data_IF_759952151879
#
_entry.id   IF_759952151879
#
_cell.length_a   1.000
_cell.length_b   1.000
_cell.length_c   1.000
_cell.angle_alpha   90.00
_cell.angle_beta   90.00
_cell.angle_gamma   90.00
#
_symmetry.space_group_name_H-M   'P 1'
#
loop_
_entity.id
_entity.type
_entity.pdbx_description
1 polymer ?
#
# COMPACT_ATOMS: atom_id res chain seq x y z
N UNK A 1 -17.26 -55.43 32.92
CA UNK A 1 -17.57 -54.30 33.67
C UNK A 1 -16.81 -53.36 34.45
N UNK A 2 -15.96 -53.05 34.36
CA UNK A 2 -14.80 -52.21 35.87
C UNK A 2 -14.97 -51.09 35.60
N UNK A 3 -16.29 -50.35 36.44
CA UNK A 3 -16.73 -49.17 36.62
C UNK A 3 -15.37 -48.78 38.13
N UNK A 4 -14.68 -48.30 37.83
CA UNK A 4 -13.58 -48.01 38.79
C UNK A 4 -14.65 -46.05 39.16
N UNK A 5 -14.49 -46.49 40.54
CA UNK A 5 -15.07 -45.51 41.21
C UNK A 5 -14.14 -44.50 40.90
N UNK A 6 -14.27 -43.48 40.43
CA UNK A 6 -13.44 -42.08 40.57
C UNK A 6 -13.50 -41.51 41.99
N UNK A 7 -12.81 -41.85 43.07
CA UNK A 7 -12.46 -40.70 44.36
C UNK A 7 -12.35 -39.36 44.26
N UNK A 8 -13.06 -38.97 44.32
CA UNK A 8 -13.60 -37.30 43.93
C UNK A 8 -12.39 -36.95 44.06
N UNK A 9 -10.95 -36.29 43.76
CA UNK A 9 -10.18 -35.48 43.89
C UNK A 9 -9.95 -34.80 42.76
N UNK A 10 -10.55 -33.54 43.72
CA UNK A 10 -10.80 -32.33 42.33
C UNK A 10 -9.47 -31.42 42.04
N UNK A 11 -9.48 -31.56 40.93
CA UNK A 11 -8.32 -31.20 40.02
C UNK A 11 -7.74 -30.01 40.19
N UNK A 12 -9.14 -28.96 40.75
CA UNK A 12 -8.79 -27.39 40.31
C UNK A 12 -9.53 -27.04 41.88
N UNK A 13 -8.22 -25.73 42.03
CA UNK A 13 -8.79 -24.84 43.00
C UNK A 13 -9.41 -23.90 43.15
N UNK A 14 -10.42 -23.10 43.34
CA UNK A 14 -10.48 -21.68 43.18
C UNK A 14 -10.05 -20.53 44.76
N UNK A 15 -9.34 -19.72 44.66
CA UNK A 15 -9.22 -18.91 45.61
C UNK A 15 -9.77 -18.02 45.23
N UNK A 16 -10.69 -17.38 46.55
CA UNK A 16 -11.48 -15.99 46.33
C UNK A 16 -11.44 -15.46 47.69
N UNK A 17 -11.75 -14.63 47.66
CA UNK A 17 -12.58 -13.89 49.07
C UNK A 17 -14.04 -13.87 49.35
N UNK A 18 -14.29 -14.33 50.55
CA UNK A 18 -15.76 -15.02 50.72
C UNK A 18 -17.14 -13.69 50.43
N UNK A 19 -16.33 -12.48 50.13
CA UNK A 19 -17.61 -11.59 49.97
C UNK A 19 -18.24 -11.75 48.13
N UNK A 20 -17.23 -12.47 47.60
CA UNK A 20 -17.09 -13.02 46.36
C UNK A 20 -18.05 -14.37 45.86
N UNK A 21 -18.44 -15.09 47.25
CA UNK A 21 -18.74 -16.31 47.29
C UNK A 21 -20.15 -16.97 45.85
N UNK A 22 -20.88 -15.98 46.05
CA UNK A 22 -22.43 -15.97 45.06
C UNK A 22 -21.46 -16.00 43.52
N UNK A 23 -20.56 -15.16 43.47
CA UNK A 23 -19.73 -15.01 41.87
C UNK A 23 -19.65 -16.53 41.67
N UNK A 24 -18.17 -16.29 42.65
CA UNK A 24 -17.39 -17.59 42.57
C UNK A 24 -18.77 -19.11 42.14
N UNK A 25 -19.36 -18.76 42.87
CA UNK A 25 -20.44 -19.97 43.05
C UNK A 25 -20.93 -20.04 41.23
N UNK A 26 -21.54 -19.29 41.23
CA UNK A 26 -21.98 -19.51 39.80
C UNK A 26 -20.62 -19.75 38.25
N UNK A 27 -19.33 -19.42 38.68
CA UNK A 27 -18.41 -19.89 37.74
C UNK A 27 -18.26 -21.10 38.34
N UNK A 28 -17.82 -21.65 39.22
CA UNK A 28 -17.81 -23.52 39.56
C UNK A 28 -18.94 -23.92 39.12
N UNK A 29 -20.07 -23.70 39.32
CA UNK A 29 -20.81 -24.22 38.63
C UNK A 29 -20.68 -24.47 37.60
N UNK A 30 -20.63 -23.46 36.51
CA UNK A 30 -20.10 -23.06 34.67
C UNK A 30 -19.25 -24.42 34.40
N UNK A 31 -18.24 -24.16 35.33
CA UNK A 31 -16.96 -25.21 35.38
C UNK A 31 -17.38 -26.70 35.59
N UNK A 32 -18.32 -26.97 36.20
CA UNK A 32 -18.47 -28.30 36.19
C UNK A 32 -19.13 -28.76 35.31
N UNK A 33 -20.64 -28.17 34.78
CA UNK A 33 -21.54 -28.14 33.51
C UNK A 33 -19.99 -28.02 32.44
N UNK A 34 -19.29 -27.63 32.53
CA UNK A 34 -18.06 -27.96 31.53
C UNK A 34 -17.26 -28.78 31.37
N UNK A 35 -17.56 -30.17 32.37
CA UNK A 35 -16.93 -31.43 32.60
C UNK A 35 -15.17 -31.08 33.84
N UNK A 36 -15.81 -30.16 34.37
CA UNK A 36 -14.07 -29.71 34.93
C UNK A 36 -14.50 -29.97 36.54
N UNK A 37 -13.71 -30.66 37.50
CA UNK A 37 -14.09 -31.18 38.86
C UNK A 37 -13.40 -30.10 39.81
N UNK A 38 -14.50 -28.99 40.14
CA UNK A 38 -13.53 -27.83 41.04
C UNK A 38 -13.71 -28.21 42.22
N UNK A 39 -12.76 -28.00 43.06
CA UNK A 39 -12.93 -27.63 44.58
C UNK A 39 -13.08 -26.15 44.97
N UNK A 40 -13.95 -25.97 45.83
CA UNK A 40 -14.67 -24.72 46.25
C UNK A 40 -15.17 -24.38 47.77
N UNK A 41 -14.91 -23.77 48.33
CA UNK A 41 -15.43 -23.68 49.84
C UNK A 41 -16.83 -23.48 50.38
N UNK A 42 -17.38 -24.39 49.63
CA UNK A 42 -19.46 -24.34 49.88
C UNK A 42 -19.78 -24.88 51.12
N UNK A 43 -18.68 -25.79 51.77
CA UNK A 43 -19.05 -26.97 52.87
C UNK A 43 -17.87 -27.07 53.80
N UNK A 44 -17.37 -26.18 54.32
CA UNK A 44 -16.41 -26.40 54.99
C UNK A 44 -16.97 -26.58 56.73
N UNK A 45 -16.92 -27.51 57.29
CA UNK A 45 -18.04 -27.73 58.44
C UNK A 45 -17.50 -27.22 59.95
N UNK A 46 -18.15 -25.91 60.53
CA UNK A 46 -17.83 -25.36 61.43
C UNK A 46 -17.00 -26.03 62.63
N UNK A 47 -15.24 -26.05 63.05
CA UNK A 47 -14.56 -27.17 63.56
C UNK A 47 -13.67 -27.63 63.77
N UNK A 48 -13.10 -27.68 62.24
CA UNK A 48 -12.26 -28.30 61.94
C UNK A 48 -11.07 -26.92 61.57
N UNK A 49 -9.70 -27.21 61.28
CA UNK A 49 -9.35 -25.94 61.28
C UNK A 49 -8.96 -25.84 59.95
N UNK A 50 -9.74 -24.71 58.98
CA UNK A 50 -10.41 -24.36 57.96
C UNK A 50 -9.01 -24.28 56.86
N UNK A 51 -7.79 -23.66 57.69
CA UNK A 51 -6.68 -23.45 57.29
C UNK A 51 -5.51 -24.45 56.65
N UNK A 52 -6.45 -25.80 57.40
CA UNK A 52 -5.38 -26.98 56.97
C UNK A 52 -6.32 -28.02 56.05
N UNK A 53 -7.26 -27.57 55.60
CA UNK A 53 -8.43 -28.25 54.53
C UNK A 53 -8.05 -27.49 53.50
N UNK A 54 -7.64 -26.21 53.43
CA UNK A 54 -7.69 -25.05 52.38
C UNK A 54 -6.25 -25.46 51.88
N UNK A 55 -5.09 -25.87 53.13
CA UNK A 55 -3.77 -25.92 52.49
C UNK A 55 -3.64 -27.27 51.63
N UNK A 56 -4.59 -28.19 52.05
CA UNK A 56 -4.61 -29.97 51.19
C UNK A 56 -5.12 -29.86 50.31
N UNK A 57 -5.93 -28.92 50.12
CA UNK A 57 -6.61 -28.88 48.90
C UNK A 57 -6.33 -28.25 47.38
N UNK A 58 -5.25 -26.85 48.62
CA UNK A 58 -4.52 -26.34 47.21
C UNK A 58 -3.32 -27.60 47.04
N UNK A 59 -2.12 -27.40 47.53
CA UNK A 59 -1.18 -28.69 47.58
C UNK A 59 -1.88 -29.94 46.59
N UNK A 60 -3.03 -30.76 47.00
CA UNK A 60 -3.31 -31.31 45.39
C UNK A 60 -3.88 -30.82 44.29
N UNK A 61 -4.08 -29.55 44.59
CA UNK A 61 -4.77 -29.08 43.00
C UNK A 61 -3.65 -29.58 41.87
N UNK A 62 -4.18 -29.47 40.82
CA UNK A 62 -3.35 -29.31 39.79
C UNK A 62 -3.37 -28.44 39.00
N UNK A 63 -4.42 -26.80 38.98
CA UNK A 63 -4.58 -26.35 38.53
C UNK A 63 -5.14 -25.15 39.43
N UNK A 64 -4.87 -23.90 39.37
CA UNK A 64 -5.39 -23.03 40.92
C UNK A 64 -6.05 -21.43 39.79
N UNK A 65 -7.30 -21.33 40.15
CA UNK A 65 -7.68 -20.05 39.57
C UNK A 65 -8.09 -19.22 40.72
N UNK A 66 -7.05 -18.00 40.68
CA UNK A 66 -7.23 -16.83 41.40
C UNK A 66 -8.41 -15.56 40.93
N UNK A 67 -8.85 -15.40 42.03
CA UNK A 67 -10.30 -14.65 41.61
C UNK A 67 -10.09 -13.08 41.99
N UNK A 68 -9.63 -12.25 41.05
CA UNK A 68 -9.11 -10.85 41.04
C UNK A 68 -10.32 -10.10 41.23
N UNK A 69 -10.89 -9.65 42.48
CA UNK A 69 -11.85 -8.55 42.76
C UNK A 69 -11.52 -7.52 43.20
N UNK A 70 -12.17 -6.54 43.80
CA UNK A 70 -11.89 -5.32 44.70
C UNK A 70 -11.70 -5.76 46.41
N UNK A 71 -12.10 -6.68 46.51
CA UNK A 71 -11.90 -7.02 48.06
C UNK A 71 -10.90 -8.06 47.78
N UNK A 72 -10.37 -8.97 46.94
CA UNK A 72 -9.52 -9.44 47.13
C UNK A 72 -7.85 -8.99 46.65
N UNK A 73 -8.11 -7.70 46.24
CA UNK A 73 -7.04 -6.77 45.85
C UNK A 73 -6.51 -5.75 47.25
N UNK A 74 -7.62 -5.79 47.83
CA UNK A 74 -7.58 -4.83 49.35
C UNK A 74 -6.75 -5.27 50.10
N UNK A 75 -6.75 -4.43 51.57
CA UNK A 75 -5.86 -4.83 52.75
C UNK A 75 -5.85 -6.17 53.18
N UNK A 76 -7.50 -6.65 53.11
CA UNK A 76 -7.89 -8.01 53.71
C UNK A 76 -7.71 -9.26 52.78
N UNK A 77 -7.39 -9.41 51.37
CA UNK A 77 -6.98 -10.03 50.58
C UNK A 77 -5.38 -10.94 50.70
N UNK A 78 -4.65 -10.70 51.68
CA UNK A 78 -3.46 -11.63 51.54
C UNK A 78 -3.11 -13.07 51.68
N UNK A 79 -4.49 -13.46 52.58
CA UNK A 79 -4.79 -15.06 51.91
C UNK A 79 -4.54 -15.22 50.82
N UNK A 80 -5.76 -14.82 50.02
CA UNK A 80 -5.63 -15.17 48.48
C UNK A 80 -4.07 -15.20 47.46
N UNK A 81 -3.26 -13.81 48.08
CA UNK A 81 -2.49 -13.33 47.19
C UNK A 81 -1.40 -14.79 47.20
N UNK A 82 -0.95 -15.45 48.73
CA UNK A 82 0.12 -16.12 49.57
C UNK A 82 -0.89 -17.37 48.56
N UNK A 83 -2.05 -17.78 48.72
CA UNK A 83 -1.93 -18.89 47.83
C UNK A 83 -2.31 -18.95 45.76
N UNK A 84 -1.98 -17.28 45.80
CA UNK A 84 -1.68 -17.17 44.57
C UNK A 84 -0.27 -17.27 43.85
N UNK A 85 0.30 -17.27 45.01
CA UNK A 85 1.99 -16.93 44.92
C UNK A 85 2.35 -18.47 45.09
N UNK A 86 1.63 -19.34 46.08
CA UNK A 86 2.31 -20.67 45.68
C UNK A 86 1.92 -21.16 44.60
N UNK A 87 0.39 -21.10 43.91
CA UNK A 87 0.12 -21.55 43.09
C UNK A 87 0.97 -21.10 41.75
N UNK A 88 1.42 -19.67 41.41
CA UNK A 88 2.38 -18.89 40.76
C UNK A 88 3.44 -20.14 40.75
N UNK A 89 4.61 -20.44 41.89
CA UNK A 89 5.59 -20.74 41.96
C UNK A 89 5.65 -22.25 41.58
N UNK A 90 4.25 -23.08 41.56
CA UNK A 90 3.98 -24.24 41.07
C UNK A 90 3.75 -24.36 39.87
N UNK A 91 3.98 -23.42 39.17
CA UNK A 91 2.89 -23.01 37.59
C UNK A 91 1.66 -22.90 37.04
N UNK A 92 1.02 -23.56 38.08
CA UNK A 92 -0.73 -24.05 37.78
C UNK A 92 -1.28 -22.89 37.97
N UNK A 93 -1.34 -21.45 38.60
CA UNK A 93 -2.03 -20.83 38.12
C UNK A 93 -2.75 -19.75 37.21
N UNK A 94 -3.94 -19.60 37.19
CA UNK A 94 -4.65 -19.29 36.15
C UNK A 94 -5.20 -17.98 36.66
N UNK A 95 -4.67 -16.57 36.93
CA UNK A 95 -5.43 -16.02 37.04
C UNK A 95 -6.92 -15.42 36.61
N UNK A 96 -7.85 -15.19 37.19
CA UNK A 96 -8.84 -14.45 36.63
C UNK A 96 -9.44 -13.17 37.29
N UNK A 97 -10.22 -12.28 36.06
CA UNK A 97 -10.68 -11.02 36.97
C UNK A 97 -11.91 -11.28 37.11
N UNK A 98 -12.75 -11.01 37.75
CA UNK A 98 -14.12 -10.60 38.26
C UNK A 98 -14.73 -9.25 38.19
N UNK A 99 -13.22 -8.29 38.81
CA UNK A 99 -13.42 -6.91 38.53
C UNK A 99 -12.37 -6.37 38.13
N UNK A 100 -13.18 -4.91 37.01
CA UNK A 100 -11.82 -4.36 36.54
C UNK A 100 -11.13 -3.69 37.40
N UNK A 101 -9.86 -4.62 37.85
CA UNK A 101 -8.90 -4.13 38.56
C UNK A 101 -7.60 -4.68 38.32
N UNK A 102 -6.55 -3.63 38.95
CA UNK A 102 -5.33 -4.22 38.55
C UNK A 102 -4.74 -5.09 39.44
N UNK A 103 -4.26 -6.30 39.41
CA UNK A 103 -3.63 -7.37 40.24
C UNK A 103 -2.67 -6.94 40.68
N UNK A 104 -2.01 -7.48 41.84
CA UNK A 104 -1.23 -7.15 42.71
C UNK A 104 0.03 -7.01 42.16
N UNK A 105 1.33 -6.47 43.06
CA UNK A 105 2.72 -6.39 42.14
C UNK A 105 2.94 -8.35 42.27
N UNK A 106 3.63 -8.31 41.22
CA UNK A 106 3.93 -9.73 41.12
C UNK A 106 2.99 -10.57 40.14
N UNK A 107 1.51 -10.18 40.11
CA UNK A 107 0.94 -10.90 39.23
C UNK A 107 0.68 -10.45 37.27
N UNK A 108 0.70 -9.18 37.17
CA UNK A 108 0.87 -8.55 36.92
C UNK A 108 1.57 -9.34 35.60
N UNK A 109 2.75 -9.61 35.44
CA UNK A 109 3.41 -10.41 34.62
C UNK A 109 2.19 -11.96 33.90
N UNK A 110 1.36 -11.72 34.56
CA UNK A 110 0.81 -12.72 33.84
C UNK A 110 -0.49 -12.38 33.65
N UNK A 111 -1.04 -12.73 32.50
CA UNK A 111 -2.33 -12.52 31.48
C UNK A 111 -3.34 -13.02 32.63
N UNK A 112 -4.19 -12.10 33.00
CA UNK A 112 -5.53 -12.38 33.16
C UNK A 112 -6.91 -12.65 32.81
N UNK A 113 -7.46 -13.46 32.96
CA UNK A 113 -8.77 -13.77 31.75
C UNK A 113 -10.04 -12.70 32.75
N UNK A 114 -10.28 -11.51 31.62
CA UNK A 114 -11.55 -10.91 31.95
C UNK A 114 -13.00 -11.55 32.01
N UNK A 115 -13.32 -11.94 33.19
CA UNK A 115 -14.88 -12.37 33.37
C UNK A 115 -15.25 -10.94 33.82
N UNK A 116 -15.11 -10.13 34.42
CA UNK A 116 -16.10 -9.09 34.32
C UNK A 116 -17.56 -8.66 34.11
N UNK A 117 -17.44 -9.02 32.92
CA UNK A 117 -18.43 -8.90 32.09
C UNK A 117 -19.47 -10.29 32.10
N UNK A 118 -18.72 -11.28 32.58
CA UNK A 118 -19.32 -12.60 32.04
C UNK A 118 -20.88 -12.96 32.85
N UNK A 119 -21.92 -13.67 32.35
CA UNK A 119 -23.49 -13.39 33.19
C UNK A 119 -23.91 -14.57 32.62
N UNK A 120 -22.78 -15.77 33.41
CA UNK A 120 -23.38 -17.30 33.15
C UNK A 120 -23.20 -18.24 31.97
N UNK A 121 -22.73 -17.54 31.12
CA UNK A 121 -22.89 -18.21 29.83
C UNK A 121 -21.81 -18.72 29.18
N UNK A 122 -22.19 -20.23 28.79
CA UNK A 122 -20.60 -20.98 28.51
C UNK A 122 -20.31 -20.70 27.24
N UNK A 123 -21.01 -20.24 25.94
CA UNK A 123 -20.68 -19.79 24.96
C UNK A 123 -19.60 -18.34 25.05
N UNK A 124 -19.67 -17.66 25.97
CA UNK A 124 -18.83 -16.53 26.28
C UNK A 124 -17.39 -16.65 25.97
N UNK A 125 -17.21 -16.06 25.10
CA UNK A 125 -15.06 -16.10 24.82
C UNK A 125 -14.30 -15.92 25.72
N UNK A 126 -14.57 -15.36 26.74
CA UNK A 126 -13.31 -15.38 27.95
C UNK A 126 -13.79 -16.55 28.65
N UNK A 127 -14.90 -17.02 29.04
CA UNK A 127 -15.06 -18.43 29.53
C UNK A 127 -14.22 -19.87 29.05
N UNK A 128 -14.97 -19.30 27.50
CA UNK A 128 -14.05 -20.52 26.73
C UNK A 128 -12.38 -20.90 27.06
N UNK A 129 -11.83 -19.54 27.02
CA UNK A 129 -10.34 -18.94 27.20
C UNK A 129 -9.83 -19.40 28.41
N UNK A 130 -11.23 -18.89 29.47
CA UNK A 130 -10.51 -20.02 30.79
C UNK A 130 -10.42 -21.85 30.92
N UNK A 131 -11.78 -22.21 29.99
CA UNK A 131 -11.47 -23.81 29.79
C UNK A 131 -10.52 -24.11 29.52
N UNK A 132 -10.11 -23.31 27.96
CA UNK A 132 -8.91 -23.70 27.14
C UNK A 132 -7.86 -23.60 28.34
N UNK A 133 -7.52 -22.69 28.82
CA UNK A 133 -6.33 -22.84 29.92
C UNK A 133 -6.03 -23.57 31.21
N UNK A 134 -7.51 -23.67 31.55
CA UNK A 134 -7.69 -25.44 32.71
C UNK A 134 -7.03 -26.29 31.88
N UNK A 135 -8.08 -27.15 31.00
CA UNK A 135 -7.40 -27.73 30.17
C UNK A 135 -6.03 -28.37 29.47
N UNK A 136 -5.19 -27.01 29.16
CA UNK A 136 -3.66 -26.84 29.07
C UNK A 136 -3.24 -27.40 30.49
N UNK A 137 -3.20 -26.70 31.55
CA UNK A 137 -2.69 -26.47 32.85
C UNK A 137 -2.93 -28.26 33.34
N UNK A 138 -4.33 -28.82 33.44
CA UNK A 138 -4.10 -30.64 33.63
C UNK A 138 -3.41 -31.38 32.77
N UNK A 139 -3.42 -30.92 31.44
CA UNK A 139 -2.43 -32.27 30.63
C UNK A 139 -0.90 -31.59 30.54
N UNK A 140 -0.51 -30.70 31.48
CA UNK A 140 0.68 -30.18 31.49
C UNK A 140 1.08 -29.99 30.29
N UNK A 141 0.62 -29.23 29.57
CA UNK A 141 0.67 -28.30 27.75
C UNK A 141 1.08 -26.71 28.25
N UNK A 142 1.75 -26.08 27.48
CA UNK A 142 1.43 -24.81 27.16
C UNK A 142 0.17 -24.11 27.27
N UNK A 143 -0.61 -23.11 27.64
CA UNK A 143 -1.93 -22.52 28.06
C UNK A 143 -1.58 -21.33 26.99
N UNK A 144 -2.94 -21.77 25.76
CA UNK A 144 -2.85 -21.26 24.01
C UNK A 144 -3.23 -19.88 24.35
N UNK A 145 -2.73 -19.29 23.55
CA UNK A 145 -2.83 -17.69 23.45
C UNK A 145 -4.50 -16.87 23.66
N UNK A 146 -5.29 -16.16 24.74
CA UNK A 146 -6.57 -15.95 24.86
C UNK A 146 -7.12 -15.27 23.03
N UNK A 147 -8.11 -16.07 23.11
CA UNK A 147 -9.15 -15.45 21.95
C UNK A 147 -9.79 -14.65 21.87
N UNK A 148 -10.71 -14.82 23.24
CA UNK A 148 -11.47 -13.60 23.49
C UNK A 148 -12.04 -12.04 23.29
N UNK A 149 -11.14 -11.18 23.21
CA UNK A 149 -10.55 -10.17 23.11
C UNK A 149 -10.94 -9.90 22.00
N UNK A 150 -10.51 -10.59 20.53
CA UNK A 150 -10.89 -10.28 19.55
C UNK A 150 -12.36 -10.99 19.24
N UNK A 151 -13.05 -11.95 19.70
CA UNK A 151 -14.22 -12.07 19.25
C UNK A 151 -15.60 -11.25 19.48
N UNK A 152 -15.30 -10.70 20.76
CA UNK A 152 -15.49 -9.99 21.47
C UNK A 152 -16.49 -8.72 20.68
N UNK A 153 -15.12 -8.15 20.11
CA UNK A 153 -14.86 -7.06 18.97
C UNK A 153 -15.48 -7.49 17.74
N UNK A 154 -15.09 -8.81 16.96
CA UNK A 154 -16.06 -8.96 15.86
C UNK A 154 -17.30 -9.42 16.14
N UNK A 155 -17.87 -9.97 17.43
CA UNK A 155 -19.59 -9.86 17.25
C UNK A 155 -20.13 -8.52 17.69
N UNK A 156 -19.86 -7.63 17.97
CA UNK A 156 -19.95 -6.17 18.48
C UNK A 156 -19.55 -5.51 17.30
N UNK A 157 -19.06 -5.84 16.29
CA UNK A 157 -19.06 -5.13 14.49
C UNK A 157 -20.10 -6.19 14.27
N UNK A 158 -20.26 -7.48 14.26
CA UNK A 158 -21.38 -7.73 13.28
C UNK A 158 -22.52 -7.46 13.93
N UNK A 159 -22.76 -7.09 15.10
CA UNK A 159 -24.24 -6.57 15.40
C UNK A 159 -24.60 -5.42 15.51
N UNK A 160 -23.63 -4.09 14.88
CA UNK A 160 -23.62 -3.20 14.78
C UNK A 160 -24.15 -2.72 13.51
N UNK A 161 -23.56 -3.57 12.24
CA UNK A 161 -24.38 -3.72 11.04
C UNK A 161 -25.78 -4.03 10.84
N UNK A 162 -26.60 -4.66 11.89
CA UNK A 162 -28.18 -5.02 12.05
C UNK A 162 -28.92 -3.98 12.61
N UNK A 163 -28.43 -2.75 13.59
CA UNK A 163 -29.29 -2.32 14.16
C UNK A 163 -29.52 -1.01 13.19
N UNK A 164 -27.52 -0.28 12.52
CA UNK A 164 -28.18 -0.11 11.51
C UNK A 164 -29.16 0.63 10.21
N UNK A 165 -29.91 -0.55 9.81
CA UNK A 165 -30.39 -1.01 8.94
C UNK A 165 -32.26 -0.48 9.19
N UNK A 166 -32.57 -0.21 10.25
CA UNK A 166 -34.24 0.76 10.56
C UNK A 166 -34.20 1.99 11.66
N UNK A 167 -33.50 2.19 11.16
CA UNK A 167 -33.51 3.79 12.03
C UNK A 167 -32.47 5.08 10.80
N UNK A 168 -32.62 5.08 9.96
CA UNK A 168 -31.62 5.79 9.91
C UNK A 168 -32.65 6.17 8.56
N UNK A 169 -33.92 6.44 8.15
CA UNK A 169 -34.83 6.97 7.67
C UNK A 169 -35.51 8.40 8.00
N UNK A 170 -35.12 8.94 9.03
CA UNK A 170 -35.59 9.98 9.86
C UNK A 170 -34.54 10.52 10.94
N UNK A 171 -33.92 11.50 10.49
CA UNK A 171 -33.45 12.54 11.85
C UNK A 171 -32.07 12.67 11.26
N UNK A 172 -31.58 13.20 10.21
CA UNK A 172 -30.75 14.68 10.25
C UNK A 172 -30.44 15.40 11.34
N UNK A 173 -29.68 15.33 12.11
CA UNK A 173 -28.98 16.46 12.56
C UNK A 173 -27.85 16.26 13.06
N UNK A 174 -26.89 16.70 12.72
CA UNK A 174 -25.32 17.10 13.51
C UNK A 174 -24.22 16.32 13.29
N UNK A 175 -23.46 15.86 12.58
CA UNK A 175 -22.20 15.49 12.78
C UNK A 175 -21.75 14.33 11.19
N UNK A 176 -21.01 14.72 10.63
CA UNK A 176 -20.07 14.18 10.02
C UNK A 176 -20.26 12.68 8.92
N UNK A 177 -21.00 12.20 8.34
CA UNK A 177 -21.34 11.25 6.90
C UNK A 177 -20.48 11.68 5.81
N UNK A 178 -19.18 11.23 6.12
CA UNK A 178 -17.84 11.30 5.03
C UNK A 178 -17.10 10.26 5.07
N UNK A 179 -17.20 8.68 6.12
CA UNK A 179 -16.29 7.80 5.73
C UNK A 179 -16.72 6.10 5.70
N UNK A 180 -17.97 5.65 5.41
CA UNK A 180 -18.58 4.89 5.67
C UNK A 180 -18.97 4.22 4.29
N UNK A 181 -18.33 3.98 3.31
CA UNK A 181 -18.49 3.59 2.05
C UNK A 181 -17.07 2.74 1.32
N UNK A 182 -16.14 3.08 2.32
CA UNK A 182 -14.67 2.10 2.08
C UNK A 182 -14.64 0.74 2.11
N UNK A 183 -15.37 0.48 2.62
CA UNK A 183 -15.40 -0.86 3.68
C UNK A 183 -15.45 -2.03 2.70
N UNK A 184 -16.98 -1.69 1.82
CA UNK A 184 -17.52 -2.70 1.30
C UNK A 184 -16.57 -2.98 0.05
N UNK A 185 -15.69 -2.37 -0.50
CA UNK A 185 -15.00 -2.66 -1.75
C UNK A 185 -13.57 -3.39 -1.07
N UNK A 186 -12.89 -3.43 -0.19
CA UNK A 186 -11.76 -3.99 0.12
C UNK A 186 -12.10 -5.21 0.62
N UNK A 187 -12.69 -6.13 0.12
CA UNK A 187 -12.91 -7.83 0.98
C UNK A 187 -12.82 -8.25 -0.08
N UNK A 188 -11.25 -9.02 0.09
CA UNK A 188 -10.33 -9.76 -1.29
C UNK A 188 -10.91 -11.24 -2.25
N UNK A 189 -12.18 -11.48 -1.53
CA UNK A 189 -12.35 -12.52 -2.04
C UNK A 189 -13.16 -12.55 -3.29
N UNK A 190 -13.37 -11.82 -4.23
CA UNK A 190 -13.94 -11.56 -5.55
C UNK A 190 -13.20 -10.60 -6.32
N UNK A 191 -11.91 -10.37 -6.56
CA UNK A 191 -11.38 -9.18 -7.52
C UNK A 191 -11.41 -10.64 -8.81
N UNK A 192 -11.45 -9.18 -9.86
CA UNK A 192 -11.89 -8.31 -10.13
C UNK A 192 -13.26 -7.67 -9.90
N UNK A 193 -14.40 -8.71 -10.17
CA UNK A 193 -15.80 -7.85 -10.31
C UNK A 193 -16.48 -7.33 -9.18
N UNK A 194 -16.16 -7.18 -7.81
CA UNK A 194 -17.18 -6.26 -7.37
C UNK A 194 -16.20 -5.11 -6.73
N UNK A 195 -14.78 -4.89 -7.34
CA UNK A 195 -14.54 -3.57 -7.48
C UNK A 195 -14.60 -2.67 -8.83
N UNK A 196 -15.42 -3.07 -9.65
CA UNK A 196 -15.44 -2.94 -10.51
C UNK A 196 -17.13 -2.36 -10.16
N UNK A 197 -18.02 -3.11 -9.63
CA UNK A 197 -19.46 -2.17 -9.31
C UNK A 197 -19.32 -1.47 -8.54
N UNK A 198 -18.34 -1.59 -7.61
CA UNK A 198 -18.14 -0.49 -6.68
C UNK A 198 -18.19 0.90 -7.74
N UNK A 199 -17.23 0.68 -8.61
CA UNK A 199 -16.33 2.04 -9.61
C UNK A 199 -17.72 2.16 -10.28
N UNK A 200 -18.35 1.93 -11.25
CA UNK A 200 -19.73 2.07 -11.79
C UNK A 200 -20.92 2.69 -11.10
N UNK A 201 -20.68 2.56 -10.26
CA UNK A 201 -22.16 2.59 -8.39
C UNK A 201 -21.37 4.18 -8.25
N UNK A 202 -20.20 4.74 -8.05
CA UNK A 202 -20.06 5.96 -7.56
C UNK A 202 -19.70 5.85 -5.61
N UNK A 203 -19.59 5.08 -5.33
CA UNK A 203 -19.14 4.24 -3.78
C UNK A 203 -18.11 4.11 -3.38
N UNK A 204 -16.89 4.45 -4.16
CA UNK A 204 -16.09 4.03 -3.19
C UNK A 204 -14.38 5.01 -4.36
N UNK A 205 -13.51 5.39 -3.92
CA UNK A 205 -12.57 5.58 -4.56
C UNK A 205 -11.61 4.88 -5.09
N UNK A 206 -12.85 4.38 -5.90
CA UNK A 206 -12.14 3.15 -6.97
C UNK A 206 -12.16 3.43 -8.55
N UNK A 207 -11.60 2.55 -9.37
CA UNK A 207 -11.90 3.10 -11.11
C UNK A 207 -12.84 2.10 -11.82
N UNK A 208 -13.36 2.59 -12.04
CA UNK A 208 -14.83 1.67 -13.33
C UNK A 208 -13.95 0.79 -13.97
N UNK A 209 -13.95 -0.17 -14.43
CA UNK A 209 -13.79 -1.67 -15.10
C UNK A 209 -12.71 -0.90 -16.05
N UNK A 210 -13.28 -0.09 -17.08
CA UNK A 210 -12.99 0.63 -18.54
C UNK A 210 -12.43 1.97 -17.94
N UNK A 211 -12.21 2.55 -16.86
CA UNK A 211 -10.78 3.29 -16.25
C UNK A 211 -9.54 2.75 -16.20
N UNK A 212 -10.01 1.44 -15.62
CA UNK A 212 -8.74 0.68 -14.86
C UNK A 212 -8.01 -0.06 -16.73
N UNK A 213 -8.66 -0.90 -17.40
CA UNK A 213 -8.10 -1.32 -18.54
C UNK A 213 -7.50 -0.31 -19.17
N UNK A 214 -8.06 1.33 -19.51
CA UNK A 214 -7.68 2.26 -20.01
C UNK A 214 -6.22 2.54 -19.26
N UNK A 215 -6.22 2.45 -18.20
CA UNK A 215 -5.26 3.06 -16.86
C UNK A 215 -3.72 1.96 -17.14
N UNK A 216 -4.20 0.40 -17.32
CA UNK A 216 -3.13 -0.32 -17.06
C UNK A 216 -2.79 -0.64 -18.77
N UNK A 217 -3.17 -0.39 -19.54
CA UNK A 217 -2.52 -0.11 -21.32
C UNK A 217 -2.15 0.98 -21.77
N UNK A 218 -2.60 1.88 -20.73
CA UNK A 218 -1.69 3.44 -21.46
C UNK A 218 -0.18 3.05 -22.01
N UNK A 219 0.16 4.11 -23.00
CA UNK A 219 1.64 3.92 -23.30
C UNK A 219 2.28 4.30 -21.84
N UNK A 220 3.29 3.54 -21.06
CA UNK A 220 3.98 4.39 -19.82
C UNK A 220 4.89 5.16 -20.33
N UNK A 221 5.38 6.32 -19.49
CA UNK A 221 5.96 7.28 -19.65
C UNK A 221 5.33 8.17 -20.76
N UNK A 222 4.91 8.23 -21.84
CA UNK A 222 3.78 9.10 -22.58
C UNK A 222 3.21 9.86 -22.31
N UNK A 223 3.54 11.23 -21.99
CA UNK A 223 2.64 12.22 -21.61
C UNK A 223 1.66 12.59 -22.64
N UNK A 224 1.60 12.12 -23.65
CA UNK A 224 0.04 12.22 -24.70
C UNK A 224 -0.78 11.32 -24.04
N UNK A 225 -0.51 9.87 -23.64
CA UNK A 225 -0.97 9.04 -23.08
C UNK A 225 -1.88 9.27 -21.96
N UNK A 226 -1.02 10.11 -20.98
CA UNK A 226 -1.86 10.49 -19.50
C UNK A 226 -2.55 11.94 -19.80
N UNK A 227 -2.77 12.74 -20.75
CA UNK A 227 -3.37 13.97 -21.54
C UNK A 227 -4.76 12.98 -21.69
N UNK A 228 -4.72 12.33 -22.47
CA UNK A 228 -5.88 11.02 -23.32
C UNK A 228 -6.41 10.66 -22.28
N UNK A 229 -5.67 10.02 -21.30
CA UNK A 229 -6.69 9.84 -19.99
C UNK A 229 -7.29 10.14 -19.14
N UNK A 230 -6.79 11.46 -18.65
CA UNK A 230 -7.55 12.81 -18.35
C UNK A 230 -8.59 13.47 -19.03
N UNK A 231 -8.61 13.36 -20.13
CA UNK A 231 -9.44 13.67 -21.37
C UNK A 231 -10.80 13.09 -21.38
N UNK A 232 -10.43 11.44 -21.01
CA UNK A 232 -11.57 10.49 -21.55
C UNK A 232 -11.89 10.23 -19.77
N UNK A 233 -11.34 10.41 -18.72
CA UNK A 233 -11.83 10.34 -17.61
C UNK A 233 -11.85 11.34 -16.54
N UNK A 234 -13.01 12.68 -17.19
CA UNK A 234 -12.33 14.10 -16.18
C UNK A 234 -12.38 13.92 -14.89
N UNK A 235 -13.21 12.93 -14.47
CA UNK A 235 -13.27 12.71 -12.89
C UNK A 235 -13.35 11.55 -12.43
N UNK A 236 -12.11 10.36 -13.70
CA UNK A 236 -11.73 9.45 -12.94
C UNK A 236 -11.13 9.59 -11.89
N UNK A 237 -11.04 8.28 -11.06
CA UNK A 237 -10.15 7.57 -10.02
C UNK A 237 -8.75 7.91 -10.26
N UNK A 238 -7.96 7.61 -11.32
CA UNK A 238 -6.68 8.23 -11.91
C UNK A 238 -6.29 9.59 -12.09
N UNK A 239 -7.16 10.30 -12.30
CA UNK A 239 -7.13 11.34 -12.90
C UNK A 239 -6.29 12.23 -12.06
N UNK A 240 -6.17 12.63 -10.85
CA UNK A 240 -4.39 13.19 -9.89
C UNK A 240 -4.06 12.40 -9.83
N UNK A 241 -3.85 11.30 -10.20
CA UNK A 241 -2.22 10.63 -10.52
C UNK A 241 -1.74 11.21 -11.82
N UNK A 242 -2.42 10.83 -12.30
CA UNK A 242 -2.02 11.32 -14.69
C UNK A 242 -1.73 12.64 -14.53
N UNK A 243 -2.29 13.96 -13.71
CA UNK A 243 -1.84 15.06 -13.82
C UNK A 243 -0.52 15.72 -12.66
N UNK A 244 -0.23 14.47 -12.22
CA UNK A 244 0.94 14.60 -10.72
C UNK A 244 2.14 14.16 -11.70
N UNK A 245 1.93 13.09 -12.60
CA UNK A 245 3.03 12.65 -13.75
C UNK A 245 2.76 13.99 -14.56
N UNK A 246 2.14 14.26 -14.73
CA UNK A 246 2.17 15.82 -15.81
C UNK A 246 2.81 16.66 -15.26
N UNK A 247 2.35 17.10 -14.32
CA UNK A 247 3.16 18.00 -13.31
C UNK A 247 4.47 17.68 -13.27
N UNK A 248 5.16 16.20 -13.09
CA UNK A 248 6.51 16.07 -12.95
C UNK A 248 7.03 15.59 -14.45
N UNK A 249 6.64 15.78 -15.69
CA UNK A 249 6.95 16.01 -17.22
C UNK A 249 8.90 16.38 -17.04
N UNK A 250 9.10 16.20 -17.75
CA UNK A 250 10.93 16.04 -17.92
C UNK A 250 10.43 16.66 -19.45
N UNK A 251 11.11 17.51 -20.00
CA UNK A 251 11.57 18.21 -21.41
C UNK A 251 13.05 17.56 -21.46
N UNK A 252 13.38 16.56 -22.49
CA UNK A 252 14.43 16.36 -22.94
C UNK A 252 14.73 16.99 -24.66
N UNK A 253 15.46 17.96 -25.04
CA UNK A 253 15.95 18.40 -26.51
C UNK A 253 17.08 17.62 -26.62
N UNK A 254 16.64 17.03 -27.82
CA UNK A 254 17.36 16.06 -29.10
C UNK A 254 17.68 17.31 -29.87
N UNK A 255 19.04 17.12 -30.71
CA UNK A 255 19.19 17.57 -31.57
C UNK A 255 19.70 16.80 -32.74
N UNK A 256 19.36 17.10 -33.95
CA UNK A 256 19.13 16.33 -34.79
C UNK A 256 19.80 17.06 -36.01
N UNK A 257 20.26 16.44 -36.82
CA UNK A 257 20.93 17.05 -38.29
C UNK A 257 20.45 16.79 -39.56
N UNK A 258 19.54 17.11 -40.54
CA UNK A 258 18.47 17.07 -41.03
C UNK A 258 19.18 17.62 -42.88
N UNK A 259 19.71 16.45 -43.33
CA UNK A 259 19.90 16.87 -44.94
C UNK A 259 19.39 17.87 -45.64
N UNK A 260 19.41 18.85 -46.08
CA UNK A 260 19.35 20.13 -47.06
C UNK A 260 19.72 20.91 -48.09
N UNK A 261 19.35 20.92 -49.17
CA UNK A 261 19.80 21.92 -50.51
C UNK A 261 19.35 23.29 -50.02
N UNK A 262 20.41 24.27 -49.90
CA UNK A 262 20.11 25.73 -50.16
C UNK A 262 20.58 26.55 -51.84
N UNK A 263 20.11 26.87 -52.56
CA UNK A 263 20.68 27.51 -53.99
C UNK A 263 20.63 29.00 -53.89
N UNK A 264 22.11 29.82 -54.05
CA UNK A 264 21.92 31.09 -54.13
C UNK A 264 22.57 31.52 -55.31
N UNK A 265 22.08 32.60 -56.04
CA UNK A 265 22.28 32.64 -57.07
C UNK A 265 24.27 33.26 -57.37
N UNK A 266 24.69 33.31 -58.38
CA UNK A 266 25.87 32.79 -58.98
C UNK A 266 26.36 33.49 -60.12
N UNK A 267 27.11 34.48 -59.82
CA UNK A 267 27.75 35.29 -61.32
C UNK A 267 28.72 35.33 -61.16
N UNK A 268 29.19 34.34 -62.63
CA UNK A 268 30.46 34.33 -63.13
C UNK A 268 30.57 35.30 -64.45
N UNK A 269 32.01 35.88 -63.85
CA UNK A 269 32.15 37.25 -65.24
C UNK A 269 33.10 36.56 -66.08
N UNK A 270 32.44 37.16 -67.57
CA UNK A 270 33.51 36.68 -68.74
C UNK A 270 34.83 37.33 -68.80
N UNK A 271 35.04 38.21 -68.08
CA UNK A 271 36.73 38.82 -67.62
C UNK A 271 37.31 37.32 -67.52
N UNK A 272 38.13 36.64 -68.24
CA UNK A 272 39.44 35.86 -67.67
C UNK A 272 40.40 35.58 -68.67
N UNK A 273 41.27 35.10 -68.30
CA UNK A 273 42.13 34.38 -69.41
C UNK A 273 41.85 33.73 -70.53
N UNK A 274 41.80 34.11 -72.19
CA UNK A 274 41.49 33.71 -73.14
C UNK A 274 41.74 32.43 -73.46
N UNK A 275 40.71 31.10 -73.76
CA UNK A 275 40.91 29.63 -74.55
C UNK A 275 40.89 29.35 -75.63
N UNK A 276 41.53 28.18 -76.13
CA UNK A 276 41.22 27.64 -77.31
C UNK A 276 40.33 28.05 -78.15
N UNK A 277 39.27 27.35 -77.32
CA UNK A 277 38.09 27.33 -77.65
C UNK A 277 37.00 27.54 -76.44
N UNK A 278 35.32 26.92 -76.79
CA UNK A 278 34.28 27.25 -76.26
C UNK A 278 34.50 26.12 -75.30
N UNK A 279 34.79 25.44 -75.45
CA UNK A 279 34.72 24.37 -73.92
C UNK A 279 35.38 24.37 -73.42
N UNK A 280 36.84 24.91 -73.79
CA UNK A 280 37.98 24.75 -72.54
C UNK A 280 37.34 26.20 -71.86
N UNK A 281 37.05 27.12 -72.19
CA UNK A 281 36.78 28.56 -72.03
C UNK A 281 35.41 28.29 -70.89
N UNK A 282 34.26 27.36 -71.18
CA UNK A 282 33.29 26.83 -70.34
C UNK A 282 34.07 26.17 -69.04
N UNK A 283 34.87 25.02 -69.45
CA UNK A 283 35.18 24.72 -68.38
C UNK A 283 36.29 25.36 -66.95
N UNK A 284 37.03 26.23 -67.75
CA UNK A 284 37.68 27.27 -66.78
C UNK A 284 36.86 27.80 -66.26
N UNK A 285 35.30 28.40 -66.71
CA UNK A 285 34.38 29.46 -65.89
C UNK A 285 33.99 28.56 -64.80
N UNK A 286 33.44 26.85 -65.49
CA UNK A 286 32.82 26.51 -64.20
C UNK A 286 34.30 25.95 -62.78
N UNK A 287 35.27 25.90 -63.64
CA UNK A 287 36.22 26.00 -62.06
C UNK A 287 36.39 26.87 -61.34
N UNK A 288 36.39 28.32 -61.92
CA UNK A 288 35.95 29.60 -61.13
C UNK A 288 34.72 29.50 -60.53
N UNK A 289 33.59 29.35 -61.37
CA UNK A 289 32.17 28.94 -60.50
C UNK A 289 32.50 28.41 -59.05
N UNK A 290 33.11 26.86 -59.28
CA UNK A 290 33.06 26.32 -58.33
C UNK A 290 34.07 27.05 -57.36
N UNK A 291 34.63 27.55 -57.09
CA UNK A 291 35.53 27.98 -56.16
C UNK A 291 34.73 29.31 -55.78
N UNK A 292 33.72 30.09 -56.30
CA UNK A 292 32.82 31.09 -56.17
C UNK A 292 31.54 30.46 -54.83
N UNK A 293 31.34 29.20 -55.47
CA UNK A 293 30.18 28.73 -54.93
C UNK A 293 30.48 28.23 -53.81
N UNK A 294 31.81 27.82 -53.38
CA UNK A 294 32.38 27.46 -51.95
C UNK A 294 32.32 28.64 -51.36
N UNK A 295 32.80 29.91 -51.27
CA UNK A 295 32.71 31.30 -50.94
C UNK A 295 31.50 31.39 -50.19
N UNK A 296 30.27 31.33 -50.95
CA UNK A 296 29.03 31.58 -50.61
C UNK A 296 28.47 30.95 -50.02
N UNK A 297 28.81 29.65 -50.10
CA UNK A 297 28.29 28.91 -49.31
C UNK A 297 28.55 28.36 -47.60
N UNK A 298 30.09 29.20 -47.78
CA UNK A 298 30.41 29.29 -46.04
C UNK A 298 30.05 29.73 -45.34
N UNK A 299 29.06 31.20 -45.63
CA UNK A 299 27.97 31.46 -45.15
C UNK A 299 26.86 30.80 -43.83
N UNK A 300 26.79 30.13 -44.23
CA UNK A 300 26.00 28.87 -44.07
C UNK A 300 27.09 28.26 -42.71
N UNK A 301 28.05 27.87 -42.62
CA UNK A 301 28.92 26.97 -41.49
C UNK A 301 29.22 28.31 -40.90
N UNK A 302 28.54 29.96 -40.94
CA UNK A 302 28.77 30.88 -40.01
C UNK A 302 28.56 30.80 -39.15
N UNK A 303 27.36 30.09 -38.65
CA UNK A 303 26.01 30.39 -37.62
C UNK A 303 25.80 28.64 -36.96
N UNK A 304 25.21 28.40 -35.63
CA UNK A 304 25.22 27.20 -35.44
C UNK A 304 23.78 26.45 -36.17
N UNK A 305 23.25 27.07 -36.97
CA UNK A 305 22.14 26.51 -37.49
C UNK A 305 22.53 25.52 -38.81
N UNK A 306 23.56 25.96 -39.54
CA UNK A 306 23.93 24.60 -40.63
C UNK A 306 25.26 24.41 -40.12
N UNK A 307 25.36 23.06 -40.74
CA UNK A 307 26.71 22.47 -41.24
C UNK A 307 26.72 22.47 -42.68
N UNK A 308 28.53 23.27 -43.58
CA UNK A 308 28.21 22.84 -44.55
C UNK A 308 28.63 21.83 -44.95
N UNK A 309 28.32 21.04 -45.91
CA UNK A 309 28.41 19.71 -46.44
C UNK A 309 29.18 19.37 -47.83
N UNK A 310 28.54 20.14 -48.80
CA UNK A 310 29.55 20.61 -50.10
C UNK A 310 28.59 21.21 -50.68
N UNK A 311 29.67 22.32 -51.78
CA UNK A 311 29.24 22.84 -52.57
C UNK A 311 29.61 22.78 -53.50
N UNK A 312 28.18 22.85 -54.75
CA UNK A 312 28.42 22.75 -56.53
C UNK A 312 27.90 24.54 -56.92
N UNK A 313 28.36 24.36 -57.87
CA UNK A 313 27.83 25.20 -59.31
C UNK A 313 27.08 24.65 -60.13
N UNK A 314 25.91 25.05 -61.01
CA UNK A 314 24.89 24.86 -62.02
C UNK A 314 25.00 26.08 -62.56
N UNK A 315 25.60 25.74 -63.68
CA UNK A 315 25.45 26.87 -64.79
C UNK A 315 23.75 26.87 -65.38
N UNK A 316 23.29 27.73 -65.86
CA UNK A 316 21.97 28.26 -66.33
C UNK A 316 22.64 28.75 -67.64
N UNK A 317 22.60 30.01 -67.67
CA UNK A 317 22.69 30.93 -69.15
C UNK A 317 24.45 31.45 -69.27
N UNK A 318 24.79 30.56 -70.33
CA UNK A 318 25.95 31.81 -70.60
C UNK A 318 26.50 32.39 -71.28
N UNK A 319 27.35 33.26 -71.22
CA UNK A 319 27.65 34.09 -72.25
C UNK A 319 29.29 34.11 -72.41
N UNK A 320 30.02 33.63 -73.59
CA UNK A 320 30.65 33.91 -74.64
C UNK A 320 31.01 34.57 -75.30
N UNK A 321 32.43 35.32 -75.01
CA UNK A 321 32.85 36.50 -76.05
C UNK A 321 33.66 36.18 -76.70
N UNK A 322 34.54 36.29 -77.70
CA UNK A 322 35.95 36.52 -78.60
C UNK A 322 36.61 37.50 -78.08
N UNK A 323 37.73 37.31 -77.52
CA UNK A 323 38.34 38.13 -76.76
C UNK A 323 40.12 37.90 -77.32
N UNK A 324 41.12 39.35 -76.62
CA UNK A 324 42.29 38.89 -77.82
C UNK A 324 42.95 37.75 -76.96
N UNK A 325 43.08 36.64 -78.09
CA UNK A 325 44.12 35.28 -77.78
C UNK A 325 42.75 34.39 -77.52
N UNK A 326 41.67 34.17 -77.69
CA UNK A 326 40.81 33.52 -77.87
C UNK A 326 39.49 33.97 -77.61
N UNK A 327 38.61 32.43 -76.64
CA UNK A 327 37.75 32.93 -76.11
C UNK A 327 37.34 32.56 -74.23
N UNK A 328 36.24 33.97 -74.29
CA UNK A 328 36.24 34.04 -72.37
C UNK A 328 34.72 33.96 -72.41
N UNK A 329 34.58 32.72 -71.40
CA UNK A 329 33.13 32.15 -70.97
C UNK A 329 32.92 33.01 -69.02
N UNK A 330 31.49 33.61 -69.31
CA UNK A 330 30.61 33.59 -67.97
C UNK A 330 29.47 32.88 -67.96
N UNK A 331 28.61 32.91 -66.90
CA UNK A 331 27.50 32.32 -66.98
C UNK A 331 26.69 32.67 -65.90
N UNK A 332 25.86 32.98 -65.90
CA UNK A 332 24.50 33.06 -65.17
C UNK A 332 23.91 31.55 -64.70
N UNK A 333 23.57 31.46 -63.28
CA UNK A 333 23.22 29.71 -62.72
C UNK A 333 23.37 30.18 -60.87
N UNK A 334 23.58 29.23 -60.15
CA UNK A 334 23.12 28.62 -59.11
C UNK A 334 24.24 28.22 -58.29
N UNK A 335 24.55 28.77 -56.58
CA UNK A 335 25.60 27.65 -56.23
C UNK A 335 24.74 27.04 -55.06
N UNK A 336 24.59 25.43 -55.43
CA UNK A 336 24.16 24.38 -54.81
C UNK A 336 25.00 24.31 -53.87
N UNK A 337 24.17 25.03 -52.22
CA UNK A 337 24.89 24.25 -50.82
C UNK A 337 24.61 22.92 -50.67
N UNK A 338 24.86 21.85 -50.40
CA UNK A 338 24.58 20.82 -50.01
C UNK A 338 24.98 21.25 -48.22
N UNK A 339 24.06 21.31 -46.94
CA UNK A 339 23.81 21.36 -45.58
C UNK A 339 22.82 20.39 -44.73
N UNK A 340 24.25 20.27 -43.48
CA UNK A 340 22.95 19.63 -42.79
C UNK A 340 22.13 20.97 -41.82
N UNK A 341 20.85 21.25 -41.91
CA UNK A 341 20.04 21.60 -40.59
C UNK A 341 19.86 21.36 -39.56
N UNK A 342 20.22 22.40 -38.42
CA UNK A 342 20.15 22.08 -37.00
C UNK A 342 18.50 21.77 -36.05
N UNK A 343 17.97 20.49 -36.08
CA UNK A 343 16.55 20.76 -35.77
C UNK A 343 17.11 20.75 -33.90
N UNK A 344 16.28 21.04 -33.19
CA UNK A 344 15.90 21.04 -31.93
C UNK A 344 14.44 20.02 -31.79
N UNK A 345 14.33 18.99 -31.46
CA UNK A 345 12.92 18.53 -31.21
C UNK A 345 12.97 17.94 -29.94
N UNK A 346 11.96 18.80 -29.10
CA UNK A 346 11.66 18.49 -27.97
C UNK A 346 10.76 17.49 -27.50
N UNK A 347 11.20 16.78 -27.21
CA UNK A 347 10.60 15.34 -26.61
C UNK A 347 10.25 15.44 -25.04
N UNK A 348 9.00 15.58 -24.53
CA UNK A 348 8.44 15.36 -23.12
C UNK A 348 8.54 13.53 -22.79
N UNK A 349 8.75 13.53 -21.16
CA UNK A 349 8.58 12.44 -21.23
C UNK A 349 8.16 12.63 -19.54
N UNK A 350 7.14 11.68 -19.14
CA UNK A 350 6.65 11.69 -17.83
C UNK A 350 6.89 10.21 -17.47
N UNK A 351 6.73 10.34 -15.85
CA UNK A 351 6.85 9.46 -15.10
C UNK A 351 5.84 8.10 -14.96
N UNK A 352 6.46 6.81 -14.87
CA UNK A 352 5.76 5.42 -15.52
C UNK A 352 4.76 5.01 -13.87
#
# INVERSE_FOLDING_TARGET
MTETAHESMHEIFISYKREDETRVARLALALQDAGHSVWWDRHLAPGESWHAQIRAALDAAKCVIVVWTQESIGPAGDFVRDEAMQAKRRGILIPVMLDKVDPPLGFREIQSIDLSHWKDNPRDPFFRDLCDAITAKLEGRPVPPAKAPMSRLVRRLAWSGFASMMGAGSITIGFNLFSVNDQMCTTSFFQPRISDLCGALGLSNRPTREERIAWENRERGSCAALRTHITQFPQGFHRSEAADLLTARRITQTETWIPATRELTLFVTHGGEAHSDQSAAQAAATLRAQTRAGQLCKGFAATNTFRLIASASTPQVWHCDAVTGGIACGFEGDAVCEVEERHIVETENCGN
#
